data_IF_714403276960
#
_entry.id   IF_714403276960
#
_cell.length_a   1.000
_cell.length_b   1.000
_cell.length_c   1.000
_cell.angle_alpha   90.00
_cell.angle_beta   90.00
_cell.angle_gamma   90.00
#
_symmetry.space_group_name_H-M   'P 1'
#
loop_
_entity.id
_entity.type
_entity.pdbx_description
1 polymer ?
#
# COMPACT_ATOMS: atom_id res chain seq x y z
N UNK A 1 -17.62 -10.64 7.29
CA UNK A 1 -16.29 -10.30 6.24
C UNK A 1 -16.62 -10.71 4.89
N UNK A 2 -16.89 -10.10 3.78
CA UNK A 2 -17.22 -10.67 2.37
C UNK A 2 -15.97 -11.01 1.65
N UNK A 3 -15.79 -12.37 1.72
CA UNK A 3 -14.20 -12.65 0.99
C UNK A 3 -13.83 -12.48 -0.37
N UNK A 4 -12.89 -11.23 -0.73
CA UNK A 4 -12.47 -10.82 -1.98
C UNK A 4 -12.51 -11.79 -2.85
N UNK A 5 -13.04 -11.46 -3.87
CA UNK A 5 -12.78 -12.72 -5.31
C UNK A 5 -11.49 -13.35 -5.96
N UNK A 6 -11.23 -14.19 -6.21
CA UNK A 6 -10.10 -14.81 -6.73
C UNK A 6 -9.49 -12.91 -7.73
N UNK A 7 -10.95 -12.96 -8.61
CA UNK A 7 -10.52 -11.90 -9.76
C UNK A 7 -9.75 -9.90 -9.19
N UNK A 8 -10.18 -9.86 -7.84
CA UNK A 8 -9.98 -8.59 -7.05
C UNK A 8 -8.49 -8.97 -6.84
N UNK A 9 -8.20 -10.42 -5.63
CA UNK A 9 -6.65 -10.50 -5.37
C UNK A 9 -5.46 -10.46 -6.53
N UNK A 10 -6.25 -11.03 -7.83
CA UNK A 10 -5.39 -10.95 -8.74
C UNK A 10 -5.24 -9.50 -9.78
N UNK A 11 -5.91 -8.59 -9.25
CA UNK A 11 -5.41 -6.97 -9.40
C UNK A 11 -4.87 -6.51 -8.40
N UNK A 12 -4.93 -6.71 -6.87
CA UNK A 12 -4.39 -6.44 -5.60
C UNK A 12 -2.59 -6.99 -5.89
N UNK A 13 -2.91 -8.18 -6.25
CA UNK A 13 -1.16 -8.22 -6.57
C UNK A 13 -0.43 -7.69 -7.90
N UNK A 14 -1.64 -7.58 -9.08
CA UNK A 14 -0.71 -6.40 -9.84
C UNK A 14 -0.22 -5.31 -9.59
N UNK A 15 -1.38 -4.30 -8.88
CA UNK A 15 -1.21 -3.07 -8.26
C UNK A 15 -0.18 -3.38 -7.23
N UNK A 16 -0.23 -3.97 -6.39
CA UNK A 16 1.26 -4.09 -5.32
C UNK A 16 2.36 -4.31 -5.97
N UNK A 17 2.57 -5.07 -7.02
CA UNK A 17 4.10 -5.39 -8.20
C UNK A 17 4.18 -3.96 -8.95
N UNK A 18 3.36 -3.34 -9.25
CA UNK A 18 3.47 -2.09 -9.94
C UNK A 18 4.07 -0.95 -9.15
N UNK A 19 3.18 -1.09 -7.73
CA UNK A 19 3.94 -0.14 -6.97
C UNK A 19 5.09 -0.28 -6.88
N UNK A 20 5.58 -1.52 -6.63
CA UNK A 20 7.47 -2.32 -6.03
C UNK A 20 7.98 -1.33 -7.39
N UNK A 21 7.30 -2.01 -8.57
CA UNK A 21 8.45 -1.35 -9.61
C UNK A 21 8.85 0.05 -9.56
N UNK A 22 7.47 0.82 -9.44
CA UNK A 22 8.05 2.30 -9.06
C UNK A 22 8.39 2.69 -8.29
N UNK A 23 8.38 2.98 -6.78
CA UNK A 23 8.57 3.40 -5.95
C UNK A 23 9.71 1.93 -4.70
N UNK A 24 9.92 1.14 -5.14
CA UNK A 24 10.74 0.06 -4.11
C UNK A 24 12.09 0.78 -3.94
N UNK A 25 12.66 1.09 -4.87
CA UNK A 25 14.20 1.56 -4.92
C UNK A 25 13.92 3.39 -4.26
N UNK A 26 12.51 4.13 -3.66
CA UNK A 26 12.99 5.10 -3.16
C UNK A 26 13.21 4.90 -1.56
N UNK A 27 14.32 5.35 -1.08
CA UNK A 27 14.83 5.62 -0.02
C UNK A 27 13.83 5.80 1.31
N UNK A 28 12.69 6.64 1.03
CA UNK A 28 12.09 6.68 2.17
C UNK A 28 10.50 5.14 2.64
N UNK A 29 10.75 4.25 1.53
CA UNK A 29 10.24 3.35 1.14
C UNK A 29 10.19 1.88 1.93
N UNK A 30 9.71 1.61 2.89
CA UNK A 30 10.12 0.38 3.53
C UNK A 30 9.46 -0.99 3.09
N UNK A 31 8.11 -0.71 2.68
CA UNK A 31 7.75 -2.04 2.69
C UNK A 31 6.78 -2.00 1.49
N UNK A 32 6.22 -2.91 0.84
CA UNK A 32 4.98 -2.58 -0.01
C UNK A 32 3.91 -3.95 0.13
N UNK A 33 2.72 -4.07 0.37
CA UNK A 33 1.91 -4.80 0.92
C UNK A 33 0.49 -5.30 0.33
N UNK A 34 -0.14 -6.00 0.54
CA UNK A 34 -2.01 -6.16 0.73
C UNK A 34 -2.01 -6.09 2.10
N UNK A 35 -3.01 -5.25 2.80
CA UNK A 35 -3.27 -5.29 3.87
C UNK A 35 -4.60 -4.63 4.45
N UNK A 36 -5.12 -4.34 5.52
CA UNK A 36 -6.65 -3.26 6.20
C UNK A 36 -5.46 -1.86 5.87
N UNK A 37 -6.16 -0.90 5.20
CA UNK A 37 -5.83 0.45 5.43
C UNK A 37 -5.92 1.27 6.46
N UNK A 38 -5.01 2.04 6.81
CA UNK A 38 -5.14 3.00 8.03
C UNK A 38 -6.14 4.14 7.44
N UNK A 39 -6.33 4.94 8.63
CA UNK A 39 -7.67 6.27 8.60
C UNK A 39 -6.49 6.97 7.44
N UNK A 40 -7.84 7.52 6.45
CA UNK A 40 -9.55 7.11 6.52
C UNK A 40 -10.03 6.56 5.93
N UNK A 41 -9.19 5.08 5.33
CA UNK A 41 -9.98 4.01 4.55
C UNK A 41 -10.15 3.06 5.38
N UNK A 42 -10.16 3.06 6.64
CA UNK A 42 -10.19 2.04 7.74
C UNK A 42 -10.80 0.61 7.94
N UNK A 43 -10.67 -0.35 7.65
CA UNK A 43 -11.49 -1.87 7.47
C UNK A 43 -11.40 -1.77 5.99
N UNK A 44 -10.66 -1.08 4.91
CA UNK A 44 -10.69 -1.35 3.83
C UNK A 44 -9.76 -2.10 3.29
N UNK A 45 -9.65 -3.26 2.96
CA UNK A 45 -8.34 -3.91 1.97
C UNK A 45 -8.18 -3.48 0.79
N UNK A 46 -6.52 -2.89 0.73
CA UNK A 46 -5.88 -2.31 -0.06
C UNK A 46 -4.19 -2.65 -0.05
N UNK A 47 -4.03 -1.53 -1.21
CA UNK A 47 -2.32 -2.03 -0.81
C UNK A 47 -1.64 -1.00 0.07
N UNK A 48 -0.80 -1.25 0.84
CA UNK A 48 0.07 -0.54 1.45
C UNK A 48 1.73 -0.10 1.28
N UNK A 49 1.47 1.42 1.28
CA UNK A 49 2.99 1.72 0.87
C UNK A 49 3.29 1.84 2.19
N UNK A 50 4.51 1.65 3.17
CA UNK A 50 4.94 1.89 4.01
C UNK A 50 6.12 2.68 3.94
N UNK A 51 6.25 3.91 4.88
CA UNK A 51 7.50 5.09 4.46
C UNK A 51 7.83 5.45 5.72
N UNK A 52 9.35 5.55 5.72
CA UNK A 52 9.76 6.21 6.95
C UNK A 52 9.57 7.70 6.74
N UNK A 53 9.08 8.56 7.82
CA UNK A 53 8.62 9.81 8.42
C UNK A 53 8.08 10.34 7.52
N UNK A 54 8.20 11.73 6.69
CA UNK A 54 7.66 12.41 5.74
C UNK A 54 7.81 12.65 4.51
N UNK A 55 8.02 12.23 3.65
CA UNK A 55 9.23 12.02 2.16
C UNK A 55 7.93 13.64 1.57
N UNK A 56 8.55 14.43 1.19
CA UNK A 56 7.97 15.72 0.66
C UNK A 56 8.56 15.06 -0.73
N UNK A 57 8.89 14.35 -1.59
CA UNK A 57 9.10 13.42 -3.04
C UNK A 57 8.32 12.91 -3.20
N UNK A 58 8.06 12.17 -2.39
CA UNK A 58 7.04 10.42 -2.19
C UNK A 58 5.87 10.86 -3.06
N UNK A 59 5.17 10.54 -4.32
CA UNK A 59 3.92 10.64 -4.40
C UNK A 59 3.43 9.19 -4.52
N UNK A 60 2.15 9.01 -3.72
CA UNK A 60 1.86 7.79 -3.78
C UNK A 60 0.04 7.89 -4.17
N UNK A 61 -0.17 7.19 -5.61
CA UNK A 61 -1.45 7.22 -5.98
C UNK A 61 -2.43 6.61 -4.81
N UNK A 62 -4.01 7.28 -5.24
CA UNK A 62 -4.46 6.99 -4.16
C UNK A 62 -5.13 5.52 -4.66
N UNK A 63 -4.90 5.23 -5.99
CA UNK A 63 -5.85 3.53 -6.22
C UNK A 63 -5.11 3.18 -7.35
N UNK A 64 -5.01 1.73 -7.65
CA UNK A 64 -4.22 1.12 -8.73
C UNK A 64 -4.98 0.49 -9.14
N UNK A 65 -5.48 0.20 -10.34
CA UNK A 65 -6.36 -1.04 -10.90
C UNK A 65 -7.65 -0.60 -10.54
N UNK A 66 -8.14 0.30 -10.00
CA UNK A 66 -9.52 -0.16 -8.99
C UNK A 66 -9.01 -0.75 -7.85
N UNK A 67 -7.74 -0.62 -6.94
CA UNK A 67 -7.67 -0.96 -6.15
C UNK A 67 -6.90 0.19 -5.14
N UNK A 68 -7.75 0.27 -3.80
CA UNK A 68 -7.37 1.58 -2.83
C UNK A 68 -5.95 1.27 -2.46
N UNK A 69 -5.12 2.23 -2.35
CA UNK A 69 -3.74 2.44 -1.65
C UNK A 69 -3.83 3.34 -0.14
N UNK A 70 -2.84 2.82 0.30
CA UNK A 70 -3.04 3.85 1.76
C UNK A 70 -1.19 4.27 2.10
N UNK A 71 -1.14 5.00 2.25
CA UNK A 71 -0.04 5.07 3.33
C UNK A 71 0.65 4.85 4.69
N UNK A 72 1.37 3.96 5.38
CA UNK A 72 1.52 3.61 6.30
C UNK A 72 2.64 4.11 7.16
N UNK A 73 2.57 4.84 7.28
CA UNK A 73 3.63 5.92 8.11
C UNK A 73 4.11 5.42 9.65
N UNK A 74 5.25 4.84 9.74
CA UNK A 74 5.52 4.30 11.29
C UNK A 74 7.02 3.49 10.58
N UNK A 75 7.69 3.55 11.72
CA UNK A 75 8.87 2.66 11.98
C UNK A 75 8.56 1.34 12.44
N UNK A 76 8.37 0.44 11.89
CA UNK A 76 8.19 -1.03 12.84
C UNK A 76 9.16 -1.31 13.70
N UNK A 77 8.98 -0.85 14.74
CA UNK A 77 9.57 -0.95 16.44
C UNK A 77 9.07 -2.25 16.44
N UNK A 78 9.63 -3.45 16.65
CA UNK A 78 9.28 -5.13 17.14
C UNK A 78 9.84 -4.28 18.90
N UNK A 79 8.61 -4.05 19.80
CA UNK A 79 8.65 -4.07 21.23
C UNK A 79 9.64 -6.11 21.23
#
# INVERSE_FOLDING_TARGET
MSSQSAAWWRKARRARDQLIARLGTHPAVTNIDIGLLDPPQAGVIGVRVHVRGTPTDLVVPKEVEGIPVGVVRGDYHLQ
#
